data_IF_239126695538
#
_entry.id   IF_239126695538
#
_cell.length_a   1.000
_cell.length_b   1.000
_cell.length_c   1.000
_cell.angle_alpha   90.00
_cell.angle_beta   90.00
_cell.angle_gamma   90.00
#
_symmetry.space_group_name_H-M   'P 1'
#
loop_
_entity.id
_entity.type
_entity.pdbx_description
1 polymer ?
#
# COMPACT_ATOMS: atom_id res chain seq x y z
N UNK A 1 8.37 11.57 -13.02
CA UNK A 1 7.65 10.93 -11.77
C UNK A 1 6.32 11.45 -11.70
N UNK A 2 6.85 13.60 -11.44
CA UNK A 2 5.56 14.11 -11.31
C UNK A 2 4.35 14.04 -12.54
N UNK A 3 4.67 14.12 -13.69
CA UNK A 3 3.79 14.12 -15.13
C UNK A 3 3.67 12.35 -14.64
N UNK A 4 3.86 11.61 -14.31
CA UNK A 4 3.07 10.44 -14.63
C UNK A 4 1.91 10.04 -13.48
N UNK A 5 2.30 10.93 -12.28
CA UNK A 5 1.30 10.92 -11.15
C UNK A 5 0.30 12.07 -12.19
N UNK A 6 0.37 13.51 -12.56
CA UNK A 6 -1.03 13.62 -13.41
C UNK A 6 -1.62 12.92 -14.48
N UNK A 7 -0.75 12.42 -14.92
CA UNK A 7 -1.09 11.32 -16.15
C UNK A 7 -2.10 10.27 -15.48
N UNK A 8 -2.08 9.78 -14.09
CA UNK A 8 -2.74 8.66 -13.29
C UNK A 8 -4.10 9.41 -13.17
N UNK A 9 -3.78 10.82 -12.48
CA UNK A 9 -4.70 11.37 -12.40
C UNK A 9 -6.03 12.07 -13.44
N UNK A 10 -5.42 11.77 -14.59
CA UNK A 10 -6.06 12.37 -15.57
C UNK A 10 -6.77 11.18 -16.13
N UNK A 11 -6.69 9.96 -16.19
CA UNK A 11 -6.91 9.00 -16.63
C UNK A 11 -7.69 8.13 -15.55
N UNK A 12 -7.44 8.13 -14.08
CA UNK A 12 -8.61 8.27 -13.31
C UNK A 12 -9.90 8.73 -12.99
N UNK A 13 -9.75 10.49 -13.39
CA UNK A 13 -10.74 11.62 -13.55
C UNK A 13 -11.61 10.58 -14.79
N UNK A 14 -11.35 10.36 -16.01
CA UNK A 14 -11.93 10.03 -17.21
C UNK A 14 -12.51 8.66 -16.97
N UNK A 15 -11.83 7.63 -16.15
CA UNK A 15 -12.34 6.05 -16.44
C UNK A 15 -13.16 5.43 -15.10
N UNK A 16 -12.62 6.01 -13.93
CA UNK A 16 -13.09 6.19 -12.64
C UNK A 16 -12.33 4.39 -11.90
N UNK A 17 -11.46 3.99 -12.53
CA UNK A 17 -11.16 2.09 -12.21
C UNK A 17 -10.05 2.05 -11.88
N UNK A 18 -8.61 3.09 -11.67
CA UNK A 18 -7.53 3.06 -10.95
C UNK A 18 -8.14 3.13 -9.51
N UNK A 19 -7.75 1.87 -8.79
CA UNK A 19 -8.45 1.74 -7.64
C UNK A 19 -7.11 2.29 -6.40
N UNK A 20 -5.82 1.90 -6.87
CA UNK A 20 -4.59 2.42 -5.91
C UNK A 20 -3.60 2.78 -6.86
N UNK A 21 -2.61 3.17 -6.31
CA UNK A 21 -1.32 3.78 -6.57
C UNK A 21 0.30 3.18 -5.37
N UNK A 22 0.54 2.45 -6.32
CA UNK A 22 1.75 2.01 -5.10
C UNK A 22 3.01 2.28 -5.27
N UNK A 23 3.62 2.94 -4.27
CA UNK A 23 5.17 4.04 -4.57
C UNK A 23 5.74 2.86 -3.72
N UNK A 24 7.03 2.64 -4.63
CA UNK A 24 8.34 1.93 -4.35
C UNK A 24 9.54 2.55 -4.25
N UNK A 25 10.09 2.55 -3.27
CA UNK A 25 11.58 2.78 -3.48
C UNK A 25 12.65 1.92 -3.84
N UNK A 26 13.46 2.73 -4.80
CA UNK A 26 14.31 1.76 -5.20
C UNK A 26 15.03 1.39 -4.05
N UNK A 27 15.74 0.17 -4.35
CA UNK A 27 16.85 -0.58 -3.50
C UNK A 27 17.27 -1.40 -4.53
N UNK A 28 18.70 -1.52 -5.01
CA UNK A 28 19.85 -1.37 -5.95
C UNK A 28 19.82 -3.35 -5.72
N UNK A 29 19.82 -4.36 -6.82
CA UNK A 29 20.24 -5.81 -6.62
C UNK A 29 21.32 -6.28 -6.93
N UNK A 30 21.89 -6.89 -6.34
CA UNK A 30 23.45 -7.40 -6.66
C UNK A 30 23.47 -8.24 -8.03
N UNK A 31 22.69 -8.50 -9.02
CA UNK A 31 22.59 -9.64 -9.93
C UNK A 31 22.30 -8.18 -11.45
N UNK A 32 22.14 -6.92 -10.73
CA UNK A 32 21.18 -6.13 -11.69
C UNK A 32 22.72 -4.94 -11.91
N UNK A 33 22.42 -4.65 -13.74
CA UNK A 33 22.72 -3.47 -13.60
C UNK A 33 23.30 -2.29 -12.95
N UNK A 34 21.57 -1.86 -11.77
CA UNK A 34 22.03 -1.15 -10.90
C UNK A 34 22.47 -1.47 -10.12
N UNK A 35 22.84 -2.19 -9.19
CA UNK A 35 23.83 -2.72 -8.29
C UNK A 35 24.88 -1.98 -7.32
N UNK A 36 25.25 -0.83 -8.53
CA UNK A 36 26.26 0.13 -7.46
C UNK A 36 25.72 1.91 -7.48
N UNK A 37 23.83 1.42 -7.90
CA UNK A 37 23.56 2.71 -7.43
C UNK A 37 23.26 2.53 -6.08
N UNK A 38 23.01 3.88 -5.27
CA UNK A 38 22.67 3.95 -3.95
C UNK A 38 21.06 4.01 -3.69
N UNK A 39 20.86 3.29 -2.61
CA UNK A 39 19.19 3.14 -2.49
C UNK A 39 18.39 4.32 -2.50
N UNK A 40 17.35 4.33 -2.73
CA UNK A 40 16.16 5.46 -2.47
C UNK A 40 16.92 6.50 -0.88
N UNK A 41 16.71 7.92 -0.65
CA UNK A 41 16.74 8.18 0.34
C UNK A 41 15.91 8.28 0.93
N UNK A 42 15.52 8.17 2.22
CA UNK A 42 13.95 7.93 3.02
C UNK A 42 13.35 9.48 2.61
N UNK A 43 14.17 10.62 3.14
CA UNK A 43 13.61 11.55 2.88
C UNK A 43 13.03 12.20 1.64
N UNK A 44 13.36 11.15 0.11
CA UNK A 44 13.48 11.62 -0.61
C UNK A 44 11.88 11.10 -1.26
N UNK A 45 12.23 9.78 -0.68
CA UNK A 45 10.80 8.87 -0.68
C UNK A 45 9.66 9.43 -0.66
N UNK A 46 10.45 10.61 0.87
CA UNK A 46 8.74 10.44 2.00
C UNK A 46 7.71 12.14 1.21
N UNK A 47 8.81 12.69 0.60
CA UNK A 47 8.46 13.89 -0.25
C UNK A 47 7.68 12.90 -1.39
N UNK A 48 8.00 12.22 -2.22
CA UNK A 48 7.28 11.31 -3.32
C UNK A 48 6.42 11.34 -3.41
N UNK A 49 6.02 10.63 -1.88
CA UNK A 49 4.82 10.34 -1.10
C UNK A 49 3.71 11.20 -0.57
N UNK A 50 4.13 12.21 -0.38
CA UNK A 50 3.64 13.96 0.00
C UNK A 50 3.08 14.34 -1.00
N UNK A 51 4.18 14.42 -2.36
CA UNK A 51 3.64 14.99 -3.41
C UNK A 51 2.38 14.08 -4.22
N UNK A 52 2.34 12.63 -4.28
CA UNK A 52 1.32 11.91 -4.16
C UNK A 52 0.30 11.91 -3.92
N UNK A 53 0.29 12.14 -2.43
CA UNK A 53 -0.84 12.32 -2.44
C UNK A 53 -1.49 13.98 -2.28
N UNK A 54 -0.63 14.82 -2.15
CA UNK A 54 -1.44 16.48 -2.57
C UNK A 54 -2.16 15.76 -4.09
N UNK A 55 -1.51 15.83 -5.37
CA UNK A 55 -1.88 15.48 -6.07
C UNK A 55 -3.14 14.62 -6.70
N UNK A 56 -3.21 13.25 -5.87
CA UNK A 56 -4.22 12.37 -6.07
C UNK A 56 -4.51 11.93 -4.45
N UNK A 57 -5.42 13.45 -4.04
CA UNK A 57 -6.29 13.28 -2.14
C UNK A 57 -7.24 12.21 -2.16
N UNK A 58 -8.17 11.75 -3.02
CA UNK A 58 -8.72 10.66 -2.53
C UNK A 58 -7.95 9.31 -3.03
N UNK A 59 -6.99 8.86 -3.61
CA UNK A 59 -6.32 7.81 -4.39
C UNK A 59 -5.86 6.75 -3.43
N UNK A 60 -5.93 5.59 -3.19
CA UNK A 60 -5.20 4.75 -2.34
C UNK A 60 -3.68 4.87 -2.94
N UNK A 61 -2.71 5.13 -2.13
CA UNK A 61 -1.40 5.29 -1.70
C UNK A 61 -1.17 4.44 -0.86
N UNK A 62 -0.30 3.34 -1.38
CA UNK A 62 0.40 2.35 -0.58
C UNK A 62 1.92 2.27 -0.55
N UNK A 63 2.43 1.59 0.25
CA UNK A 63 4.09 1.55 0.04
C UNK A 63 4.53 -0.07 0.95
N UNK A 64 5.28 -0.85 0.44
CA UNK A 64 5.46 -1.77 0.70
C UNK A 64 6.36 -1.56 2.39
N UNK A 65 6.07 -1.81 3.15
CA UNK A 65 6.68 -1.45 4.44
C UNK A 65 8.23 -2.22 4.97
N UNK A 66 7.98 -3.59 4.02
CA UNK A 66 9.39 -3.95 4.48
C UNK A 66 10.99 -3.40 3.85
N UNK A 67 10.43 -2.55 2.63
CA UNK A 67 11.58 -1.78 1.88
C UNK A 67 11.97 -0.35 2.33
N UNK A 68 11.30 -0.66 3.93
CA UNK A 68 11.74 0.91 4.91
C UNK A 68 11.67 0.21 6.38
N UNK A 69 12.08 -0.78 6.65
CA UNK A 69 11.84 -1.70 7.69
C UNK A 69 12.03 -0.86 9.03
N UNK A 70 12.66 0.24 9.38
CA UNK A 70 13.20 0.82 10.41
C UNK A 70 12.18 2.02 10.40
N UNK A 71 11.27 2.86 9.83
CA UNK A 71 10.86 4.05 9.91
C UNK A 71 9.20 3.78 8.69
N UNK A 72 8.67 2.54 8.44
CA UNK A 72 7.69 2.75 7.50
C UNK A 72 6.45 3.31 8.12
N UNK A 73 6.36 3.56 9.27
CA UNK A 73 4.98 4.22 10.04
C UNK A 73 4.81 5.36 9.77
N UNK A 74 6.46 6.28 9.51
CA UNK A 74 6.67 7.38 9.40
C UNK A 74 5.79 8.31 7.59
N UNK A 75 5.88 7.28 6.89
CA UNK A 75 4.90 7.31 5.27
C UNK A 75 3.41 8.09 5.60
N UNK A 76 2.65 7.27 7.22
CA UNK A 76 1.06 7.29 7.49
C UNK A 76 0.78 8.85 8.04
N UNK A 77 2.30 9.80 8.07
CA UNK A 77 2.22 11.08 8.16
C UNK A 77 1.71 11.57 6.99
N UNK A 78 3.12 11.16 6.00
CA UNK A 78 2.87 12.07 4.31
C UNK A 78 2.02 11.59 3.66
N UNK A 79 0.73 10.94 3.98
CA UNK A 79 -0.37 10.36 3.72
C UNK A 79 -0.72 8.81 2.97
N UNK A 80 0.01 7.89 3.10
CA UNK A 80 -0.18 6.75 2.99
C UNK A 80 -1.85 6.50 3.75
N UNK A 81 -2.20 5.51 2.50
CA UNK A 81 -3.39 4.57 3.42
C UNK A 81 -3.39 3.56 3.51
N UNK A 82 -2.53 3.05 2.68
CA UNK A 82 -2.12 1.08 2.38
C UNK A 82 -0.96 0.62 2.68
N UNK A 83 -0.59 -0.62 3.48
CA UNK A 83 0.30 -1.06 3.52
C UNK A 83 1.06 -2.06 2.32
N UNK A 84 -0.19 -2.59 1.03
CA UNK A 84 0.41 -2.90 0.32
C UNK A 84 -0.11 -4.62 0.97
N UNK A 85 0.13 -5.67 -0.31
CA UNK A 85 0.06 -7.06 -0.01
C UNK A 85 1.43 -7.47 1.06
N UNK A 86 1.19 -7.65 2.43
CA UNK A 86 2.12 -8.26 3.09
C UNK A 86 1.72 -9.61 3.54
N UNK A 87 2.49 -10.78 3.32
CA UNK A 87 2.46 -11.82 4.21
C UNK A 87 3.28 -12.13 5.48
N UNK A 88 2.88 -12.64 6.52
CA UNK A 88 3.44 -13.03 7.37
C UNK A 88 4.24 -14.17 7.40
N UNK A 89 3.99 -15.04 5.94
CA UNK A 89 4.01 -16.64 6.20
C UNK A 89 4.79 -16.72 4.55
N UNK A 90 4.93 -16.07 4.09
CA UNK A 90 5.56 -15.86 2.15
C UNK A 90 6.95 -15.28 2.63
N UNK A 91 8.47 -15.21 1.95
CA UNK A 91 9.04 -13.78 1.96
C UNK A 91 8.09 -13.28 0.92
N UNK A 92 8.85 -11.85 0.50
CA UNK A 92 8.66 -11.29 -0.78
C UNK A 92 10.00 -12.10 -1.70
N UNK A 93 8.93 -12.38 -2.90
CA UNK A 93 10.13 -12.86 -3.66
C UNK A 93 10.49 -12.51 -4.79
N UNK A 94 10.44 -11.13 -4.64
CA UNK A 94 11.31 -9.62 -5.37
C UNK A 94 12.15 -9.47 -4.87
N UNK A 95 12.05 -8.97 -3.12
CA UNK A 95 13.12 -8.42 -1.98
C UNK A 95 13.05 -9.60 -0.71
N UNK A 96 13.49 -10.43 -1.20
CA UNK A 96 14.04 -11.81 -0.41
C UNK A 96 14.76 -11.38 0.77
N UNK A 97 15.52 -10.35 0.90
CA UNK A 97 16.29 -9.54 1.44
C UNK A 97 15.72 -8.67 2.49
N UNK A 98 14.87 -8.34 2.55
CA UNK A 98 13.61 -7.70 3.51
C UNK A 98 12.53 -8.20 4.27
N UNK A 99 12.62 -8.82 5.19
CA UNK A 99 11.27 -9.33 5.91
C UNK A 99 10.01 -8.12 5.91
N UNK A 100 8.71 -9.00 5.76
CA UNK A 100 7.50 -8.62 5.83
C UNK A 100 7.62 -8.20 7.81
N UNK A 101 6.96 -6.81 8.01
CA UNK A 101 6.94 -6.95 9.81
C UNK A 101 5.44 -7.75 9.98
N UNK A 102 5.73 -8.25 11.57
CA UNK A 102 4.47 -8.78 11.78
C UNK A 102 3.45 -8.15 11.76
N UNK A 103 2.43 -9.09 11.83
CA UNK A 103 1.05 -7.99 11.79
C UNK A 103 0.50 -6.94 13.12
N UNK A 104 0.96 -7.99 14.24
CA UNK A 104 0.69 -7.24 15.20
C UNK A 104 1.79 -5.92 16.06
N UNK A 105 3.28 -5.58 15.12
CA UNK A 105 4.14 -4.90 15.17
C UNK A 105 3.43 -3.84 14.31
N UNK A 106 2.94 -3.84 13.12
CA UNK A 106 2.12 -3.09 12.10
C UNK A 106 0.71 -2.55 13.01
N UNK A 107 -0.02 -2.97 13.86
CA UNK A 107 -0.80 -2.69 14.13
C UNK A 107 -0.55 -1.83 15.56
N UNK A 108 0.41 -1.96 16.18
CA UNK A 108 0.91 -1.29 17.30
C UNK A 108 1.69 -0.05 16.71
N UNK A 109 2.10 0.07 15.42
CA UNK A 109 2.87 1.34 14.78
C UNK A 109 1.53 2.26 14.05
N UNK A 110 0.67 1.33 13.88
CA UNK A 110 -0.53 2.24 13.24
C UNK A 110 -1.67 3.00 14.63
N UNK A 111 -1.36 2.17 15.51
CA UNK A 111 -1.85 2.68 16.81
C UNK A 111 -1.61 3.89 17.25
N UNK A 112 -0.17 3.93 17.74
CA UNK A 112 0.91 4.52 18.13
C UNK A 112 0.80 5.77 17.71
N UNK A 113 0.26 6.25 16.31
CA UNK A 113 -0.02 7.44 15.53
C UNK A 113 -1.68 7.66 15.65
N UNK A 114 -2.42 6.93 15.89
CA UNK A 114 -3.89 7.66 15.99
C UNK A 114 -4.55 6.58 14.51
N UNK A 115 -3.94 5.81 13.99
CA UNK A 115 -5.04 4.91 12.94
C UNK A 115 -5.33 3.77 13.31
N UNK A 116 -6.27 3.44 12.73
CA UNK A 116 -6.26 1.80 12.55
C UNK A 116 -5.71 1.41 11.65
N UNK A 117 -5.58 0.15 11.90
CA UNK A 117 -5.37 -1.33 10.73
C UNK A 117 -6.25 -2.02 10.53
N UNK A 118 -6.61 -2.19 9.46
CA UNK A 118 -7.70 -3.35 9.28
C UNK A 118 -7.15 -3.83 7.48
N UNK A 119 -7.26 -5.21 7.72
CA UNK A 119 -7.00 -5.96 6.12
C UNK A 119 -8.60 -5.60 5.49
N UNK A 120 -7.77 -5.51 3.93
CA UNK A 120 -8.86 -5.40 3.09
C UNK A 120 -9.13 -6.70 2.18
N UNK A 121 -10.00 -6.83 1.34
CA UNK A 121 -9.41 -7.63 0.11
C UNK A 121 -8.76 -6.91 -0.92
N UNK A 122 -8.95 -7.81 -1.71
CA UNK A 122 -7.96 -7.74 -3.59
C UNK A 122 -8.74 -6.13 -3.82
N UNK A 123 -9.92 -5.98 -3.34
CA UNK A 123 -10.93 -4.88 -3.99
C UNK A 123 -10.78 -4.18 -3.25
N UNK A 124 -10.64 -2.88 -3.39
CA UNK A 124 -11.15 -1.79 -2.46
C UNK A 124 -12.40 -1.46 -1.95
N UNK A 125 -13.13 -1.26 -0.43
CA UNK A 125 -14.56 -1.00 -0.76
C UNK A 125 -15.22 0.12 -1.69
N UNK A 126 -15.11 0.97 -2.02
CA UNK A 126 -15.24 1.81 -3.04
C UNK A 126 -15.50 0.96 -4.27
N UNK A 127 -14.69 -0.26 -4.73
CA UNK A 127 -14.57 -0.44 -5.93
C UNK A 127 -15.32 -2.13 -6.01
N UNK A 128 -16.00 -2.11 -4.80
CA UNK A 128 -16.65 -3.74 -5.09
C UNK A 128 -17.94 -3.68 -5.67
N UNK A 129 -18.46 -3.00 -6.32
CA UNK A 129 -19.73 -2.57 -7.02
C UNK A 129 -19.15 -2.92 -8.29
N UNK A 130 -17.82 -2.91 -8.82
CA UNK A 130 -17.45 -3.27 -10.17
C UNK A 130 -16.84 -4.78 -10.17
N UNK A 131 -16.79 -5.46 -9.33
CA UNK A 131 -16.60 -6.74 -9.21
C UNK A 131 -17.89 -7.69 -9.85
N UNK A 132 -17.73 -8.89 -10.00
CA UNK A 132 -18.47 -9.99 -10.41
C UNK A 132 -19.73 -10.12 -9.19
N UNK A 133 -20.52 -10.76 -9.67
CA UNK A 133 -21.67 -10.73 -8.36
C UNK A 133 -21.40 -12.19 -7.63
N UNK A 134 -21.17 -13.43 -8.21
CA UNK A 134 -20.41 -13.75 -7.53
C UNK A 134 -19.11 -13.69 -6.80
N UNK A 135 -18.21 -13.14 -6.92
CA UNK A 135 -16.98 -12.63 -6.00
C UNK A 135 -17.85 -11.33 -4.69
N UNK A 136 -18.83 -10.96 -5.59
CA UNK A 136 -19.46 -9.68 -4.70
C UNK A 136 -20.06 -10.56 -3.14
N UNK A 137 -20.86 -11.39 -3.56
CA UNK A 137 -21.76 -12.53 -2.42
C UNK A 137 -20.43 -13.26 -1.62
N UNK A 138 -19.27 -13.84 -2.25
CA UNK A 138 -18.13 -14.18 -1.07
C UNK A 138 -17.76 -12.37 -0.07
N UNK A 139 -17.70 -11.98 -0.73
CA UNK A 139 -17.00 -10.85 0.09
C UNK A 139 -18.19 -10.52 0.98
N UNK A 140 -19.03 -10.11 0.91
CA UNK A 140 -20.28 -10.27 1.58
C UNK A 140 -20.32 -10.77 2.86
N UNK A 141 -20.04 -12.10 2.55
CA UNK A 141 -20.00 -13.59 3.66
C UNK A 141 -18.83 -13.29 4.66
N UNK A 142 -17.84 -12.05 3.82
CA UNK A 142 -16.26 -11.91 4.86
C UNK A 142 -16.35 -10.86 5.69
N UNK A 143 -17.14 -9.87 4.82
CA UNK A 143 -16.63 -8.33 5.66
C UNK A 143 -17.31 -8.18 6.35
N UNK A 144 -16.90 -7.32 6.89
CA UNK A 144 -17.60 -6.04 8.02
C UNK A 144 -18.60 -5.03 7.14
N UNK A 145 -19.48 -4.24 8.24
CA UNK A 145 -20.20 -3.05 8.02
C UNK A 145 -19.00 -2.01 6.99
N UNK A 146 -18.23 -1.52 6.79
CA UNK A 146 -17.27 -1.41 6.03
C UNK A 146 -16.96 -1.68 4.72
N UNK A 147 -16.82 -3.05 4.44
CA UNK A 147 -16.75 -4.07 3.05
C UNK A 147 -14.82 -3.91 4.18
N UNK A 148 -14.36 -4.62 4.84
CA UNK A 148 -13.43 -4.70 5.44
C UNK A 148 -13.91 -6.34 6.05
N UNK A 149 -12.15 -6.94 5.41
CA UNK A 149 -12.22 -7.73 6.16
C UNK A 149 -12.67 -8.26 7.45
N UNK A 150 -13.74 -8.93 7.86
CA UNK A 150 -13.75 -9.53 9.36
C UNK A 150 -12.90 -10.09 10.82
N UNK A 151 -12.34 -8.74 11.54
CA UNK A 151 -11.39 -9.03 12.12
C UNK A 151 -10.88 -11.19 12.58
N UNK A 152 -11.93 -11.75 13.05
CA UNK A 152 -12.38 -12.93 13.00
C UNK A 152 -11.26 -13.72 11.96
N UNK A 153 -11.20 -13.44 10.89
CA UNK A 153 -10.53 -13.86 9.50
C UNK A 153 -9.09 -13.77 9.44
N UNK A 154 -8.27 -12.78 9.95
CA UNK A 154 -7.31 -12.36 10.03
C UNK A 154 -6.44 -12.33 10.85
N UNK A 155 -6.99 -12.17 12.18
CA UNK A 155 -6.84 -12.77 13.79
C UNK A 155 -7.15 -13.80 14.44
#
# INVERSE_FOLDING_TARGET
MIDSLFTIKTLHEQFGNIQEVILQNFEPKQDTKMKKHPSTPQQYFKRVVAMARIILPEMNIQIPPNLSPVNYNDFLDVGINDWGGISPITADYVNPEFSWPQINTLESKCTEQGFELKARFPVYPKFIKMINPNLKEKIEKLSDNENYVRRKFWR
#
